data_IF_807104142615
#
_entry.id   IF_807104142615
#
_cell.length_a   1.000
_cell.length_b   1.000
_cell.length_c   1.000
_cell.angle_alpha   90.00
_cell.angle_beta   90.00
_cell.angle_gamma   90.00
#
_symmetry.space_group_name_H-M   'P 1'
#
loop_
_entity.id
_entity.type
_entity.pdbx_description
1 polymer ?
#
# COMPACT_ATOMS: atom_id res chain seq x y z
N UNK A 1 -14.58 6.49 -7.54
CA UNK A 1 -14.93 7.74 -6.13
C UNK A 1 -14.06 8.78 -6.30
N UNK A 2 -12.58 8.09 -6.17
CA UNK A 2 -11.18 9.03 -5.58
C UNK A 2 -11.22 10.37 -6.59
N UNK A 3 -11.73 9.96 -7.89
CA UNK A 3 -11.18 11.24 -8.62
C UNK A 3 -13.05 12.43 -8.71
N UNK A 4 -13.80 12.05 -7.67
CA UNK A 4 -14.53 12.90 -7.34
C UNK A 4 -14.41 13.78 -5.82
N UNK A 5 -13.72 12.81 -5.19
CA UNK A 5 -13.10 13.52 -3.92
C UNK A 5 -12.05 14.63 -4.16
N UNK A 6 -11.17 14.48 -5.01
CA UNK A 6 -10.34 14.98 -5.56
C UNK A 6 -10.42 15.73 -6.45
N UNK A 7 -11.44 15.85 -7.34
CA UNK A 7 -12.34 17.28 -8.05
C UNK A 7 -12.79 18.05 -6.44
N UNK A 8 -13.23 17.63 -5.78
CA UNK A 8 -13.69 18.53 -4.48
C UNK A 8 -13.02 19.10 -3.65
N UNK A 9 -11.67 18.25 -3.63
CA UNK A 9 -10.59 19.46 -2.76
C UNK A 9 -9.54 20.36 -3.69
N UNK A 10 -9.90 20.04 -5.34
CA UNK A 10 -9.32 21.22 -5.89
C UNK A 10 -10.01 22.40 -6.28
N UNK A 11 -11.10 22.14 -6.52
CA UNK A 11 -12.22 22.80 -6.75
C UNK A 11 -12.52 24.17 -5.60
N UNK A 12 -12.35 23.01 -4.36
CA UNK A 12 -12.45 24.05 -2.81
C UNK A 12 -11.20 24.87 -3.24
N UNK A 13 -9.96 24.52 -3.26
CA UNK A 13 -8.89 24.88 -3.35
C UNK A 13 -8.55 26.52 -4.90
N UNK A 14 -9.21 25.69 -6.11
CA UNK A 14 -8.77 26.57 -6.95
C UNK A 14 -9.85 27.37 -7.59
N UNK A 15 -11.08 27.12 -7.27
CA UNK A 15 -12.51 27.24 -7.97
C UNK A 15 -12.51 27.39 -9.58
N UNK A 16 -11.26 26.27 -9.61
CA UNK A 16 -11.86 26.00 -11.30
C UNK A 16 -11.91 24.87 -11.76
N UNK A 17 -13.38 25.18 -12.36
CA UNK A 17 -13.90 23.46 -12.84
C UNK A 17 -13.36 22.79 -13.31
N UNK A 18 -12.60 23.21 -14.49
CA UNK A 18 -12.00 22.25 -15.74
C UNK A 18 -10.43 21.67 -15.00
N UNK A 19 -10.15 22.67 -14.21
CA UNK A 19 -8.35 22.46 -13.36
C UNK A 19 -8.83 21.63 -12.53
N UNK A 20 -9.92 21.24 -11.61
CA UNK A 20 -10.58 20.10 -10.62
C UNK A 20 -10.88 18.69 -11.50
N UNK A 21 -11.17 19.20 -12.68
CA UNK A 21 -11.79 17.89 -12.86
C UNK A 21 -10.52 17.08 -13.61
N UNK A 22 -9.77 17.37 -14.54
CA UNK A 22 -8.59 17.69 -14.75
C UNK A 22 -7.70 16.86 -13.31
N UNK A 23 -7.36 17.55 -12.53
CA UNK A 23 -6.58 17.11 -11.10
C UNK A 23 -7.43 15.98 -10.62
N UNK A 24 -8.92 15.55 -10.79
CA UNK A 24 -9.50 14.17 -10.63
C UNK A 24 -9.27 13.09 -11.42
N UNK A 25 -8.57 13.35 -12.76
CA UNK A 25 -8.09 12.64 -13.50
C UNK A 25 -6.58 12.02 -13.24
N UNK A 26 -5.55 13.16 -13.37
CA UNK A 26 -4.35 12.50 -12.82
C UNK A 26 -4.42 11.46 -11.24
N UNK A 27 -5.39 11.98 -10.27
CA UNK A 27 -4.89 11.31 -8.99
C UNK A 27 -5.77 9.88 -9.47
N UNK A 28 -6.97 9.91 -9.91
CA UNK A 28 -7.18 8.46 -9.86
C UNK A 28 -6.61 7.65 -11.14
N UNK A 29 -6.50 7.88 -12.46
CA UNK A 29 -5.80 7.37 -13.30
C UNK A 29 -4.57 7.29 -13.50
N UNK A 30 -3.43 7.74 -12.21
CA UNK A 30 -2.01 7.77 -12.12
C UNK A 30 -1.76 6.71 -12.15
N UNK A 31 -0.07 6.28 -12.65
CA UNK A 31 0.51 4.80 -12.56
C UNK A 31 0.23 4.06 -11.53
N UNK A 32 0.47 4.83 -10.30
CA UNK A 32 0.67 4.32 -8.80
C UNK A 32 -0.71 3.60 -8.72
N UNK A 33 -2.08 4.15 -8.89
CA UNK A 33 -3.23 3.68 -8.77
C UNK A 33 -3.65 2.29 -9.37
N UNK A 34 -3.59 2.75 -10.84
CA UNK A 34 -3.42 1.09 -11.67
C UNK A 34 -2.54 0.35 -11.17
N UNK A 35 -1.11 0.60 -11.05
CA UNK A 35 -0.44 -0.80 -10.59
C UNK A 35 -0.90 -1.19 -9.16
N UNK A 36 -1.62 -0.72 -8.28
CA UNK A 36 -2.14 -1.54 -7.55
C UNK A 36 -3.38 -2.50 -7.16
N UNK A 37 -4.01 -2.28 -8.42
CA UNK A 37 -5.25 -2.58 -8.86
C UNK A 37 -4.74 -4.68 -8.72
N UNK A 38 -3.89 -4.66 -9.17
CA UNK A 38 -3.30 -6.44 -9.42
C UNK A 38 -3.11 -6.93 -8.02
N UNK A 39 -3.08 -6.22 -6.91
CA UNK A 39 -3.09 -7.32 -5.94
C UNK A 39 -3.12 -6.40 -4.00
N UNK A 40 -3.29 -5.02 -4.56
CA UNK A 40 -3.28 -4.42 -3.58
C UNK A 40 -5.02 -3.80 -2.92
N UNK A 41 -5.87 -4.11 -3.26
CA UNK A 41 -7.29 -4.07 -3.22
C UNK A 41 -7.41 -2.43 -1.56
N UNK A 42 -6.37 -2.89 -0.77
CA UNK A 42 -6.49 -1.85 0.13
C UNK A 42 -5.74 -0.42 -0.46
N UNK A 43 -5.03 -0.10 -1.02
CA UNK A 43 -4.28 0.79 -1.59
C UNK A 43 -5.05 1.19 -2.83
N UNK A 44 -6.13 0.72 -3.15
CA UNK A 44 -6.90 1.14 -4.36
C UNK A 44 -7.86 1.86 -4.16
N UNK A 45 -8.38 1.76 -2.86
CA UNK A 45 -8.99 2.95 -1.50
C UNK A 45 -9.28 4.37 -1.69
N UNK A 46 -8.42 4.95 -2.26
CA UNK A 46 -7.71 6.42 -2.44
C UNK A 46 -8.66 7.36 -1.87
N UNK A 47 -10.13 7.47 -2.45
CA UNK A 47 -11.26 8.52 -2.33
C UNK A 47 -11.16 9.01 -1.14
N UNK A 48 -10.70 8.59 0.31
CA UNK A 48 -11.13 9.34 1.79
C UNK A 48 -9.80 10.22 2.01
N UNK A 49 -8.77 9.92 1.20
CA UNK A 49 -7.57 10.44 1.19
C UNK A 49 -7.65 12.24 0.97
N UNK A 50 -8.36 12.57 -0.58
CA UNK A 50 -8.64 13.90 -0.82
C UNK A 50 -9.37 14.47 0.10
N UNK A 51 -10.95 13.84 0.34
CA UNK A 51 -11.61 13.41 1.20
C UNK A 51 -11.63 14.26 2.53
N UNK A 52 -10.48 13.99 3.48
CA UNK A 52 -9.72 13.97 4.57
C UNK A 52 -9.03 15.79 4.29
N UNK A 53 -8.30 15.21 3.49
CA UNK A 53 -7.35 16.22 3.09
C UNK A 53 -8.47 18.26 3.15
N UNK A 54 -9.37 17.34 2.60
CA UNK A 54 -10.61 19.28 2.52
C UNK A 54 -11.15 19.42 3.59
N UNK A 55 -11.91 18.20 4.06
CA UNK A 55 -12.52 17.99 5.64
C UNK A 55 -11.26 18.84 6.58
N UNK A 56 -9.71 18.53 6.71
CA UNK A 56 -9.14 19.16 7.63
C UNK A 56 -8.65 20.69 7.37
N UNK A 57 -8.56 20.90 6.00
CA UNK A 57 -8.43 22.57 5.48
C UNK A 57 -9.31 23.27 5.70
N UNK A 58 -10.16 22.81 5.59
CA UNK A 58 -11.91 23.40 6.04
C UNK A 58 -11.97 23.86 7.22
N UNK A 59 -11.42 23.22 7.69
CA UNK A 59 -11.26 22.83 9.76
C UNK A 59 -10.15 23.82 10.18
N UNK A 60 -9.62 23.56 9.54
CA UNK A 60 -8.24 24.91 10.00
C UNK A 60 -8.51 26.52 9.92
N UNK A 61 -9.05 26.39 8.69
CA UNK A 61 -9.20 27.75 7.88
C UNK A 61 -10.70 28.42 8.49
N UNK A 62 -11.49 27.67 8.65
CA UNK A 62 -12.87 28.08 9.46
C UNK A 62 -13.79 27.11 10.49
N UNK A 63 -12.96 27.05 11.25
CA UNK A 63 -13.30 26.23 12.39
C UNK A 63 -14.97 25.73 12.85
N UNK A 64 -15.27 24.80 13.32
CA UNK A 64 -16.75 24.20 13.60
C UNK A 64 -16.36 23.12 13.88
N UNK A 65 -17.06 22.61 15.31
CA UNK A 65 -17.71 21.32 15.26
C UNK A 65 -17.96 20.22 14.30
N UNK A 66 -18.83 20.21 13.84
CA UNK A 66 -19.23 19.23 12.98
C UNK A 66 -17.83 19.33 11.89
N UNK A 67 -17.11 20.37 11.17
CA UNK A 67 -15.96 20.04 10.66
C UNK A 67 -15.25 19.34 11.75
N UNK A 68 -14.75 18.95 12.77
CA UNK A 68 -14.12 18.53 13.21
C UNK A 68 -14.60 16.72 13.30
N UNK A 69 -15.94 16.97 13.49
CA UNK A 69 -16.56 15.27 13.64
C UNK A 69 -15.85 14.96 12.23
N UNK A 70 -16.49 15.57 11.03
CA UNK A 70 -17.23 14.62 9.75
C UNK A 70 -15.02 14.51 8.88
N UNK A 71 -14.14 15.55 9.90
CA UNK A 71 -12.83 15.36 9.21
C UNK A 71 -12.32 14.24 10.33
N UNK A 72 -12.90 13.56 11.57
CA UNK A 72 -12.48 12.32 12.17
C UNK A 72 -13.03 11.37 11.43
N UNK A 73 -14.21 11.42 11.06
CA UNK A 73 -15.15 10.01 10.72
C UNK A 73 -14.29 9.80 9.18
N UNK A 74 -13.95 10.67 8.40
CA UNK A 74 -13.05 10.48 7.18
C UNK A 74 -11.72 9.64 7.18
N UNK A 75 -11.12 10.59 8.12
CA UNK A 75 -9.94 9.94 8.70
C UNK A 75 -10.05 8.01 9.32
N UNK A 76 -10.98 7.62 10.00
CA UNK A 76 -11.61 6.92 10.42
C UNK A 76 -11.26 5.22 8.85
N UNK A 77 -12.50 6.17 7.79
CA UNK A 77 -12.11 5.92 6.89
C UNK A 77 -10.92 5.22 5.76
N UNK A 78 -10.15 6.55 6.32
CA UNK A 78 -8.86 6.00 6.12
C UNK A 78 -8.10 4.91 6.45
N UNK A 79 -8.62 5.05 7.52
CA UNK A 79 -8.06 3.88 8.61
C UNK A 79 -8.34 2.36 8.04
N UNK A 80 -9.74 2.37 7.58
CA UNK A 80 -10.42 1.28 7.61
C UNK A 80 -9.90 0.91 5.82
N UNK A 81 -9.60 1.52 5.59
CA UNK A 81 -8.99 1.31 4.42
C UNK A 81 -7.20 0.39 4.06
N UNK A 82 -6.54 1.32 4.72
CA UNK A 82 -4.80 0.94 5.13
C UNK A 82 -4.53 2.31 5.82
N UNK A 83 -3.71 1.10 7.06
CA UNK A 83 -3.03 1.97 7.93
C UNK A 83 -2.06 2.86 7.88
N UNK A 84 -1.31 2.84 6.85
CA UNK A 84 0.00 3.86 6.38
C UNK A 84 -0.59 5.03 5.64
N UNK A 85 -1.54 5.24 4.95
CA UNK A 85 -2.56 6.12 4.58
C UNK A 85 -2.72 7.03 5.66
N UNK A 86 -3.37 6.21 6.86
CA UNK A 86 -3.90 7.35 8.08
C UNK A 86 -2.78 7.88 8.60
N UNK A 87 -1.52 7.65 8.54
CA UNK A 87 -0.17 8.16 8.89
C UNK A 87 0.13 8.87 8.08
N UNK A 88 0.09 9.17 6.37
CA UNK A 88 0.46 10.25 5.89
C UNK A 88 -0.39 11.26 5.63
N UNK A 89 -2.07 10.56 5.75
CA UNK A 89 -3.15 11.82 6.41
C UNK A 89 -2.43 12.62 7.88
N UNK A 90 -2.56 11.77 8.94
CA UNK A 90 -2.05 12.46 9.66
C UNK A 90 -0.91 13.45 9.71
N UNK A 91 0.31 13.18 9.10
CA UNK A 91 1.47 13.39 8.51
C UNK A 91 0.96 15.08 7.85
N UNK A 92 0.24 14.95 6.83
CA UNK A 92 -0.61 16.08 6.24
C UNK A 92 -1.03 17.07 6.71
N UNK A 93 -1.86 16.31 7.63
CA UNK A 93 -2.91 17.36 8.76
C UNK A 93 -1.48 18.09 9.96
N UNK A 94 -0.61 17.59 9.94
CA UNK A 94 0.32 18.42 10.90
C UNK A 94 1.21 19.20 9.68
N UNK A 95 1.28 19.32 8.91
CA UNK A 95 2.02 19.81 7.61
C UNK A 95 1.58 21.24 7.72
N UNK A 96 0.09 20.92 7.14
CA UNK A 96 -1.02 22.23 6.87
C UNK A 96 -0.87 22.96 8.51
N UNK A 97 -1.26 22.50 9.48
CA UNK A 97 -1.19 23.16 10.92
C UNK A 97 -0.06 24.28 10.89
N UNK A 98 1.12 23.19 10.70
CA UNK A 98 2.74 24.49 10.71
C UNK A 98 2.76 25.17 9.77
N UNK A 99 2.24 25.02 8.61
CA UNK A 99 1.95 26.42 7.11
C UNK A 99 0.98 26.98 7.97
N UNK A 100 -0.70 26.71 8.55
CA UNK A 100 -1.54 27.55 9.01
C UNK A 100 -0.63 28.81 10.36
N UNK A 101 -0.28 27.97 11.11
CA UNK A 101 0.48 28.85 11.99
C UNK A 101 2.32 29.92 11.54
N UNK A 102 2.59 29.47 10.17
CA UNK A 102 3.39 30.46 9.68
C UNK A 102 2.82 31.51 9.07
N UNK A 103 1.99 31.48 8.73
CA UNK A 103 0.99 32.34 7.31
C UNK A 103 0.76 33.25 8.21
N UNK A 104 -0.36 32.94 9.89
CA UNK A 104 -0.99 33.85 10.49
C UNK A 104 0.49 34.26 11.40
N UNK A 105 1.58 33.75 11.80
CA UNK A 105 2.43 34.43 12.57
C UNK A 105 1.99 34.01 13.78
N UNK A 106 1.41 32.93 14.08
CA UNK A 106 0.70 32.89 15.43
C UNK A 106 1.02 31.23 15.50
N UNK A 107 1.58 30.78 16.43
CA UNK A 107 1.46 29.15 16.85
C UNK A 107 0.12 28.81 17.93
N UNK A 108 -0.39 29.82 18.78
CA UNK A 108 -1.54 29.58 19.35
C UNK A 108 -2.19 29.99 19.25
N UNK A 109 -2.88 30.11 18.00
CA UNK A 109 -4.01 30.18 17.09
C UNK A 109 -4.82 28.68 17.41
N UNK A 110 -4.28 27.40 17.87
CA UNK A 110 -4.77 26.32 18.52
C UNK A 110 -6.11 26.22 19.72
N UNK A 111 -5.17 27.23 20.24
CA UNK A 111 -6.25 27.62 21.39
C UNK A 111 -7.33 28.59 21.76
N UNK A 112 -7.07 29.38 20.07
CA UNK A 112 -8.67 30.16 20.48
C UNK A 112 -9.55 29.05 20.64
N UNK A 113 -10.82 29.52 21.24
CA UNK A 113 -11.96 29.08 21.50
C UNK A 113 -12.60 27.97 20.75
N UNK A 114 -12.57 28.38 19.24
CA UNK A 114 -13.29 27.66 18.49
C UNK A 114 -12.58 26.88 17.80
N UNK A 115 -11.13 26.91 17.61
CA UNK A 115 -10.31 26.12 16.89
C UNK A 115 -9.97 24.89 17.91
N UNK A 116 -9.87 25.47 18.99
CA UNK A 116 -9.69 24.59 20.74
C UNK A 116 -10.62 23.63 20.04
N UNK A 117 -11.95 24.14 20.76
CA UNK A 117 -12.95 23.03 20.50
C UNK A 117 -13.51 21.82 19.77
N UNK A 118 -13.12 22.57 18.10
CA UNK A 118 -13.58 21.99 17.04
C UNK A 118 -12.26 21.12 16.71
N UNK A 119 -10.83 20.96 16.94
CA UNK A 119 -9.69 20.36 17.20
C UNK A 119 -9.91 18.61 18.36
N UNK A 120 -10.55 19.63 19.37
CA UNK A 120 -11.22 18.78 20.66
C UNK A 120 -11.93 17.30 20.25
N UNK A 121 -12.55 18.11 19.36
CA UNK A 121 -14.07 17.32 18.73
C UNK A 121 -13.46 16.56 18.04
N UNK A 122 -12.24 16.36 17.12
CA UNK A 122 -11.86 15.92 16.19
C UNK A 122 -10.93 14.91 16.95
N UNK A 123 -10.15 15.04 17.64
CA UNK A 123 -9.38 14.07 18.30
C UNK A 123 -10.33 13.39 19.34
N UNK A 124 -10.94 13.14 19.99
CA UNK A 124 -11.99 12.79 20.78
C UNK A 124 -12.70 11.73 19.71
N UNK A 125 -13.44 12.04 18.90
CA UNK A 125 -13.98 11.36 18.04
C UNK A 125 -13.20 10.41 17.26
N UNK A 126 -11.50 10.85 16.87
CA UNK A 126 -10.98 9.70 16.44
C UNK A 126 -10.29 8.75 17.21
N UNK A 127 -9.79 9.13 18.90
CA UNK A 127 -9.75 8.35 19.70
C UNK A 127 -11.03 7.21 19.60
N UNK A 128 -12.10 7.74 19.78
CA UNK A 128 -13.36 6.95 20.29
C UNK A 128 -13.60 5.82 18.84
N UNK A 129 -12.78 6.23 17.94
CA UNK A 129 -13.24 5.34 16.69
C UNK A 129 -12.43 4.47 16.31
N UNK A 130 -10.89 4.88 16.33
CA UNK A 130 -9.86 4.42 16.37
C UNK A 130 -8.92 2.94 17.48
N UNK A 131 -9.29 3.93 18.46
CA UNK A 131 -8.97 2.73 19.51
C UNK A 131 -9.44 1.37 19.50
N UNK A 132 -10.63 1.16 18.95
CA UNK A 132 -11.51 -0.33 19.26
C UNK A 132 -11.07 -1.26 18.42
N UNK A 133 -10.01 -0.24 17.27
CA UNK A 133 -9.34 -1.17 16.33
C UNK A 133 -7.38 -1.32 16.51
N UNK A 134 -7.28 -0.17 16.30
CA UNK A 134 -5.64 -0.39 16.84
C UNK A 134 -5.10 -0.42 18.15
N UNK A 135 -6.12 -0.48 19.06
CA UNK A 135 -5.55 -0.72 20.80
C UNK A 135 -5.27 -2.46 20.39
N UNK A 136 -6.46 -3.40 20.38
CA UNK A 136 -6.17 -4.72 20.17
C UNK A 136 -4.56 -5.12 19.72
N UNK A 137 -4.33 -4.21 18.12
CA UNK A 137 -2.95 -4.60 17.42
C UNK A 137 -1.62 -4.24 18.11
N UNK A 138 -1.91 -2.99 19.10
CA UNK A 138 -1.17 -2.66 19.66
C UNK A 138 -0.36 -3.60 20.76
N UNK A 139 -1.24 -4.11 21.39
CA UNK A 139 -1.44 -5.16 22.35
C UNK A 139 -1.12 -6.04 21.99
N UNK A 140 -1.13 -7.14 21.15
CA UNK A 140 -0.63 -8.49 20.22
C UNK A 140 0.18 -8.13 19.80
N UNK A 141 1.10 -7.06 19.61
CA UNK A 141 2.52 -6.37 18.92
C UNK A 141 3.35 -6.26 20.25
N UNK A 142 2.67 -5.95 21.16
CA UNK A 142 3.96 -6.14 22.16
C UNK A 142 4.04 -7.51 22.94
N UNK A 143 2.96 -7.91 23.01
CA UNK A 143 3.15 -9.63 23.14
C UNK A 143 3.58 -10.25 22.49
N UNK A 144 3.68 -9.98 20.93
CA UNK A 144 3.86 -11.17 19.83
C UNK A 144 4.60 -9.98 18.90
N UNK A 145 5.69 -9.59 19.08
CA UNK A 145 6.32 -8.61 17.95
C UNK A 145 5.76 -8.85 16.53
N UNK A 146 5.11 -8.09 15.92
CA UNK A 146 5.37 -8.45 14.46
C UNK A 146 6.17 -8.15 13.23
N UNK A 147 6.79 -8.74 13.12
CA UNK A 147 7.67 -8.52 11.61
C UNK A 147 7.08 -8.36 10.09
N UNK A 148 7.67 -7.56 10.15
CA UNK A 148 7.28 -6.58 8.78
C UNK A 148 8.45 -7.31 7.65
N UNK A 149 7.55 -7.74 6.72
CA UNK A 149 7.86 -9.03 5.08
C UNK A 149 8.34 -8.38 4.12
N UNK A 150 8.40 -6.88 4.16
CA UNK A 150 9.59 -6.28 3.07
C UNK A 150 10.74 -5.25 3.63
N UNK A 151 11.71 -5.31 2.55
CA UNK A 151 12.84 -4.73 3.07
C UNK A 151 12.97 -3.37 2.22
N UNK A 152 12.94 -2.11 3.39
CA UNK A 152 12.89 -1.03 2.72
C UNK A 152 13.77 -0.35 1.98
N UNK A 153 14.86 -1.19 1.89
CA UNK A 153 16.10 -0.88 0.99
C UNK A 153 15.42 -1.28 -0.64
N UNK A 154 15.00 -2.25 -0.52
CA UNK A 154 14.52 -2.77 -2.31
C UNK A 154 12.94 -1.91 -2.48
N UNK A 155 12.15 -1.56 -1.88
CA UNK A 155 11.24 -1.02 -2.03
C UNK A 155 10.81 0.81 -1.58
N UNK A 156 12.13 1.25 -1.55
CA UNK A 156 12.35 2.47 -1.81
C UNK A 156 12.39 3.07 -3.19
N UNK A 157 11.87 4.50 -3.23
CA UNK A 157 11.69 5.01 -4.72
C UNK A 157 12.88 5.16 -5.55
N UNK A 158 13.36 4.62 -7.05
CA UNK A 158 13.96 5.35 -7.64
C UNK A 158 13.65 6.45 -8.27
N UNK A 159 14.58 7.22 -8.28
CA UNK A 159 14.27 8.41 -8.36
C UNK A 159 14.20 9.05 -10.47
N UNK A 160 14.68 7.56 -11.25
CA UNK A 160 13.92 7.46 -12.88
C UNK A 160 12.99 6.99 -12.65
N UNK A 161 12.40 6.29 -11.83
CA UNK A 161 10.90 5.57 -11.88
C UNK A 161 9.66 6.86 -11.66
N UNK A 162 9.98 8.09 -11.45
CA UNK A 162 8.88 9.19 -11.30
C UNK A 162 8.97 9.88 -12.72
N UNK A 163 10.06 9.41 -13.86
CA UNK A 163 10.04 9.73 -15.24
C UNK A 163 10.15 8.82 -16.21
N UNK A 164 9.66 7.57 -15.63
CA UNK A 164 9.66 6.43 -16.78
C UNK A 164 9.14 5.75 -16.57
N UNK A 165 7.77 5.92 -17.67
CA UNK A 165 6.44 4.96 -17.11
C UNK A 165 7.36 3.57 -16.65
N UNK A 166 6.53 2.56 -15.82
CA UNK A 166 6.93 1.45 -15.30
C UNK A 166 5.96 0.35 -15.70
N UNK A 167 5.80 -1.14 -15.60
CA UNK A 167 5.55 -1.80 -16.21
C UNK A 167 3.74 -2.12 -16.79
N UNK A 168 2.93 -1.23 -15.72
CA UNK A 168 0.99 -0.87 -15.97
C UNK A 168 1.32 0.10 -16.85
N UNK A 169 2.26 0.94 -17.59
CA UNK A 169 1.90 1.24 -18.73
C UNK A 169 1.61 0.85 -19.92
N UNK A 170 0.42 1.62 -20.93
CA UNK A 170 0.41 0.65 -22.01
C UNK A 170 1.30 -0.02 -23.47
N UNK A 171 2.49 1.16 -23.22
CA UNK A 171 3.12 1.40 -23.82
C UNK A 171 4.75 0.65 -22.96
N UNK A 172 4.50 -0.53 -22.07
CA UNK A 172 5.37 -0.01 -21.15
C UNK A 172 6.56 -1.18 -21.86
N UNK A 173 6.72 -1.84 -22.74
CA UNK A 173 7.43 -2.50 -24.27
C UNK A 173 8.63 -1.41 -24.43
N UNK A 174 8.49 -0.37 -24.69
CA UNK A 174 9.22 1.04 -24.54
C UNK A 174 10.60 1.21 -23.59
N UNK A 175 9.78 0.98 -22.36
CA UNK A 175 10.72 1.41 -21.15
C UNK A 175 11.16 0.12 -20.57
N UNK A 176 11.10 -0.97 -21.06
CA UNK A 176 10.73 -2.72 -20.28
C UNK A 176 12.76 -2.72 -19.83
N UNK A 177 13.85 -1.95 -20.78
CA UNK A 177 14.98 -2.05 -20.12
C UNK A 177 15.33 -1.20 -19.11
N UNK A 178 14.70 -0.30 -18.36
CA UNK A 178 14.25 0.15 -17.22
C UNK A 178 13.20 -0.73 -16.20
N UNK A 179 12.52 -0.67 -16.35
CA UNK A 179 11.40 -0.92 -15.03
C UNK A 179 11.71 -3.06 -14.63
N UNK A 180 12.35 -3.83 -16.05
CA UNK A 180 12.17 -5.23 -15.36
C UNK A 180 13.23 -5.63 -15.49
N UNK A 181 14.05 -4.44 -14.43
CA UNK A 181 15.86 -4.52 -13.51
C UNK A 181 15.38 -3.79 -12.64
N UNK A 182 14.22 -3.30 -12.15
CA UNK A 182 14.41 -2.35 -10.48
C UNK A 182 13.58 -3.58 -9.58
N UNK A 183 14.35 -3.53 -8.55
CA UNK A 183 13.94 -4.37 -7.65
C UNK A 183 13.09 -4.45 -7.02
N UNK A 184 12.29 -5.29 -6.23
CA UNK A 184 11.35 -5.38 -5.27
C UNK A 184 10.50 -6.01 -7.10
N UNK A 185 8.83 -5.06 -6.48
CA UNK A 185 7.89 -5.67 -7.84
C UNK A 185 6.96 -4.85 -8.74
N UNK A 186 6.62 -5.16 -9.20
CA UNK A 186 6.51 -4.16 -10.97
C UNK A 186 5.54 -3.06 -10.18
N UNK A 187 4.32 -3.72 -9.31
CA UNK A 187 3.56 -2.94 -8.87
C UNK A 187 4.09 -1.68 -7.98
N UNK A 188 4.93 -1.71 -6.83
CA UNK A 188 5.63 -0.83 -6.18
C UNK A 188 6.78 -0.14 -7.26
N UNK A 189 7.11 -0.25 -7.80
CA UNK A 189 8.07 0.48 -9.13
C UNK A 189 7.12 1.57 -10.49
N UNK A 190 5.73 1.26 -10.15
CA UNK A 190 5.37 2.08 -11.12
C UNK A 190 4.93 3.38 -10.53
N UNK A 191 5.70 4.41 -10.52
CA UNK A 191 4.99 5.62 -10.10
C UNK A 191 5.71 6.94 -11.00
N UNK A 192 5.49 6.85 -11.94
CA UNK A 192 5.49 8.02 -12.66
C UNK A 192 4.13 8.55 -12.89
N UNK A 193 4.81 9.84 -12.43
CA UNK A 193 3.69 11.17 -12.39
C UNK A 193 3.02 11.46 -14.38
N UNK A 194 3.48 11.44 -15.03
CA UNK A 194 3.60 12.14 -16.40
C UNK A 194 4.08 13.60 -16.58
N UNK A 195 5.01 13.10 -18.16
CA UNK A 195 5.74 14.64 -18.20
C UNK A 195 4.80 15.80 -18.23
N UNK A 196 3.62 15.96 -18.58
CA UNK A 196 2.66 16.77 -18.56
C UNK A 196 2.28 17.45 -17.39
N UNK A 197 2.37 16.49 -16.57
CA UNK A 197 2.70 16.99 -14.99
C UNK A 197 3.40 17.66 -14.08
N UNK A 198 4.72 17.22 -14.75
CA UNK A 198 6.13 17.98 -14.71
C UNK A 198 5.99 19.89 -14.96
N UNK A 199 5.27 19.60 -16.67
CA UNK A 199 5.05 20.97 -17.04
C UNK A 199 4.20 21.68 -16.58
N UNK A 200 3.48 21.25 -16.37
CA UNK A 200 2.07 22.30 -15.29
C UNK A 200 2.82 22.21 -14.15
N UNK A 201 3.86 21.53 -13.03
CA UNK A 201 3.94 21.88 -12.23
C UNK A 201 5.47 23.34 -11.97
N UNK A 202 5.84 23.00 -13.23
CA UNK A 202 7.21 23.82 -13.71
C UNK A 202 6.26 25.30 -13.86
N UNK A 203 5.37 25.04 -14.74
CA UNK A 203 4.53 26.97 -15.10
C UNK A 203 3.94 27.00 -14.34
N UNK A 204 3.05 26.57 -13.00
CA UNK A 204 2.65 27.17 -12.13
C UNK A 204 3.77 27.39 -11.24
N UNK A 205 4.58 27.06 -10.85
CA UNK A 205 5.90 27.36 -10.07
C UNK A 205 6.30 28.82 -10.73
N UNK A 206 6.89 29.17 -11.91
CA UNK A 206 7.14 30.69 -13.15
C UNK A 206 6.01 31.58 -12.05
N UNK A 207 4.91 31.33 -12.68
CA UNK A 207 3.65 31.97 -12.65
C UNK A 207 2.86 32.17 -11.12
N UNK A 208 3.86 31.27 -10.00
CA UNK A 208 3.34 31.95 -8.66
C UNK A 208 3.63 33.69 -8.11
N UNK A 209 4.89 34.65 -9.04
CA UNK A 209 4.88 35.57 -8.86
C UNK A 209 3.85 36.49 -9.14
N UNK A 210 3.06 36.12 -10.09
CA UNK A 210 1.62 37.08 -10.47
C UNK A 210 0.48 36.55 -9.79
N UNK A 211 0.59 35.79 -8.98
CA UNK A 211 -0.84 35.02 -8.40
C UNK A 211 -1.09 36.08 -7.19
N UNK A 212 -2.26 36.24 -6.92
CA UNK A 212 -2.70 36.33 -5.44
C UNK A 212 -1.68 35.91 -4.37
N UNK A 213 -2.23 36.55 -3.32
CA UNK A 213 -0.86 36.11 -1.78
C UNK A 213 -1.87 34.58 -1.48
N UNK A 214 -2.83 34.34 -1.52
CA UNK A 214 -3.54 33.54 -0.84
C UNK A 214 -3.18 32.35 -1.63
N UNK A 215 -3.27 32.49 -3.22
CA UNK A 215 -2.87 31.37 -3.84
C UNK A 215 -1.66 31.25 -4.38
N UNK A 216 -0.51 31.92 -4.48
CA UNK A 216 0.89 31.92 -3.45
C UNK A 216 1.10 31.38 -2.74
N UNK A 217 0.62 31.49 -1.17
CA UNK A 217 0.87 30.85 -0.23
C UNK A 217 0.66 29.26 -0.26
N UNK A 218 -0.92 29.00 -1.10
CA UNK A 218 -0.96 27.70 -1.34
C UNK A 218 -0.60 26.86 -2.30
N UNK A 219 0.63 27.30 -3.17
CA UNK A 219 1.58 26.85 -4.05
C UNK A 219 2.62 26.46 -3.16
N UNK A 220 2.72 27.51 -1.98
CA UNK A 220 3.81 26.88 -1.17
C UNK A 220 3.96 25.42 -0.30
N UNK A 221 2.30 25.87 0.32
CA UNK A 221 1.93 24.78 1.03
C UNK A 221 2.11 23.36 0.28
N UNK A 222 1.66 22.95 -1.46
CA UNK A 222 1.40 21.60 -2.03
C UNK A 222 3.23 21.60 -2.64
N UNK A 223 3.83 22.29 -2.75
CA UNK A 223 5.08 21.90 -2.93
C UNK A 223 6.11 21.67 -1.82
N UNK A 224 5.62 22.08 -0.48
CA UNK A 224 6.32 21.49 0.70
C UNK A 224 5.55 19.96 1.01
N UNK A 225 4.27 19.96 0.91
CA UNK A 225 3.75 18.40 0.76
C UNK A 225 4.21 17.74 0.02
N UNK A 226 4.46 17.96 -1.24
CA UNK A 226 5.28 16.92 -2.43
C UNK A 226 6.76 16.79 -1.73
N UNK A 227 7.18 18.22 -1.53
CA UNK A 227 8.67 17.63 -1.63
C UNK A 227 9.15 16.85 0.02
N UNK A 228 8.35 17.10 0.90
CA UNK A 228 8.27 16.34 2.23
C UNK A 228 7.78 15.06 2.36
N UNK A 229 6.94 14.36 1.24
CA UNK A 229 6.48 13.22 1.15
C UNK A 229 7.83 12.32 0.04
N UNK A 230 7.74 12.89 -0.85
CA UNK A 230 9.07 12.84 -2.01
C UNK A 230 10.54 12.08 -1.26
N UNK A 231 10.97 13.17 -0.07
CA UNK A 231 12.33 12.60 0.92
C UNK A 231 11.89 12.09 1.31
N UNK A 232 10.62 11.49 1.82
CA UNK A 232 10.48 9.60 2.70
C UNK A 232 9.87 8.88 2.00
N UNK A 233 9.51 9.03 0.72
CA UNK A 233 9.66 8.02 -0.45
C UNK A 233 10.85 7.45 -0.64
N UNK A 234 11.95 8.27 -0.78
CA UNK A 234 13.43 7.58 -0.90
C UNK A 234 13.56 6.77 0.19
N UNK A 235 13.25 6.46 0.94
CA UNK A 235 13.20 5.13 2.09
C UNK A 235 15.14 5.34 2.28
N UNK A 236 15.55 4.69 3.33
CA UNK A 236 16.82 4.84 3.76
C UNK A 236 18.00 4.80 2.88
N UNK A 237 17.64 4.44 1.85
CA UNK A 237 18.55 5.39 0.57
C UNK A 237 18.02 5.83 -1.03
N UNK A 238 19.31 6.67 -1.35
CA UNK A 238 18.75 7.67 -2.58
C UNK A 238 19.23 6.37 -3.54
N UNK A 239 18.20 5.81 -4.53
CA UNK A 239 18.13 5.07 -5.67
C UNK A 239 18.09 5.58 -7.08
N UNK A 240 18.86 5.64 -8.29
CA UNK A 240 19.40 5.88 -9.45
C UNK A 240 19.58 5.03 -9.94
N UNK A 241 18.45 4.35 -11.08
CA UNK A 241 18.72 3.18 -12.02
C UNK A 241 19.14 1.90 -11.77
N UNK A 242 18.64 1.52 -10.29
CA UNK A 242 18.65 0.59 -9.36
C UNK A 242 20.36 0.08 -8.64
N UNK A 243 20.73 1.96 -8.87
CA UNK A 243 22.20 1.77 -7.65
C UNK A 243 22.18 2.78 -7.19
N UNK A 244 22.40 1.81 -5.85
CA UNK A 244 22.27 3.02 -4.36
C UNK A 244 23.48 4.01 -4.58
N UNK A 245 23.33 5.43 -4.68
CA UNK A 245 24.06 6.30 -4.92
C UNK A 245 24.32 7.39 -3.32
N UNK A 246 23.39 6.91 -2.65
CA UNK A 246 24.02 7.43 -0.95
C UNK A 246 22.29 6.50 -0.28
N UNK A 247 23.44 6.44 1.22
CA UNK A 247 22.55 5.58 2.04
C UNK A 247 22.91 5.79 3.62
N UNK A 248 23.76 7.08 3.97
CA UNK A 248 24.02 8.07 4.90
C UNK A 248 22.49 8.43 5.78
N UNK A 249 22.03 8.77 6.72
CA UNK A 249 21.59 9.35 7.47
C UNK A 249 19.85 10.19 6.45
N UNK A 250 19.31 9.53 6.18
CA UNK A 250 17.88 9.77 5.67
C UNK A 250 17.03 9.87 6.29
N UNK A 251 15.89 10.54 6.06
CA UNK A 251 14.86 11.44 6.91
C UNK A 251 14.44 10.44 7.21
N UNK A 252 14.17 9.38 6.29
CA UNK A 252 12.86 8.66 6.50
C UNK A 252 13.50 7.22 7.71
N UNK A 253 14.27 7.03 7.63
CA UNK A 253 15.09 6.37 8.97
C UNK A 253 15.05 7.15 10.14
N UNK A 254 14.82 8.73 10.52
CA UNK A 254 14.43 8.89 11.83
C UNK A 254 12.93 9.01 12.05
N UNK A 255 11.93 9.38 10.60
CA UNK A 255 10.65 9.26 10.66
C UNK A 255 9.85 7.55 11.28
N UNK A 256 10.34 6.64 11.00
CA UNK A 256 10.20 5.68 11.58
C UNK A 256 11.05 5.11 13.06
N UNK A 257 11.64 5.88 13.39
CA UNK A 257 12.02 6.24 14.79
C UNK A 257 11.10 6.51 15.67
N UNK A 258 10.46 7.41 15.04
CA UNK A 258 9.17 8.35 16.06
C UNK A 258 8.33 7.94 15.47
N UNK A 259 7.87 7.22 14.66
CA UNK A 259 6.49 6.12 14.21
C UNK A 259 6.99 4.98 13.72
N UNK A 260 7.19 4.43 15.02
CA UNK A 260 7.69 2.82 14.76
C UNK A 260 6.54 1.96 14.18
N UNK A 261 5.29 2.23 13.84
CA UNK A 261 4.33 1.54 12.94
C UNK A 261 4.50 1.83 11.67
N UNK A 262 4.95 2.64 11.42
CA UNK A 262 5.28 2.80 9.85
C UNK A 262 6.89 1.93 9.33
N UNK A 263 7.50 1.45 10.50
CA UNK A 263 8.64 0.54 9.94
C UNK A 263 7.73 -0.98 9.47
N UNK A 264 7.08 -1.19 9.92
CA UNK A 264 6.14 -2.50 9.75
C UNK A 264 5.63 -2.47 8.03
N UNK A 265 5.42 -1.46 7.24
CA UNK A 265 5.32 -1.44 6.19
C UNK A 265 6.71 -1.77 5.45
N UNK A 266 7.49 -1.02 5.59
CA UNK A 266 9.17 -2.07 4.79
C UNK A 266 8.91 -1.23 3.53
N UNK A 267 8.14 -0.17 2.81
CA UNK A 267 7.55 0.01 1.18
C UNK A 267 7.50 1.70 1.41
N UNK A 268 8.26 2.50 1.26
CA UNK A 268 8.42 3.73 1.44
C UNK A 268 8.00 4.42 0.14
N UNK A 269 8.35 3.96 -0.68
CA UNK A 269 7.74 4.11 -2.08
C UNK A 269 6.17 4.50 -2.11
N UNK A 270 5.44 3.82 -1.04
CA UNK A 270 4.02 4.07 -0.70
C UNK A 270 3.69 5.65 -1.04
N UNK A 271 4.81 6.58 0.10
CA UNK A 271 4.57 7.82 -0.31
C UNK A 271 3.86 8.75 -1.28
N UNK A 272 4.62 8.32 -2.18
CA UNK A 272 4.19 8.92 -3.26
C UNK A 272 2.91 8.91 -3.60
N UNK A 273 1.98 8.52 -3.21
CA UNK A 273 0.33 8.71 -3.03
C UNK A 273 0.27 10.33 -2.79
N UNK A 274 1.03 10.69 -1.48
CA UNK A 274 0.73 12.26 -1.06
C UNK A 274 1.63 13.42 -2.42
N UNK A 275 2.54 12.51 -3.02
CA UNK A 275 3.31 13.39 -4.31
C UNK A 275 2.19 13.52 -5.14
N UNK A 276 1.13 12.47 -5.52
CA UNK A 276 0.31 12.65 -6.69
C UNK A 276 -0.35 13.82 -6.16
N UNK A 277 -0.97 13.40 -5.29
CA UNK A 277 -2.24 14.21 -4.43
C UNK A 277 -1.59 15.46 -4.56
N UNK A 278 -0.70 15.96 -4.05
CA UNK A 278 -0.36 17.50 -4.16
C UNK A 278 0.05 17.95 -5.99
N UNK A 279 0.70 16.52 -6.58
CA UNK A 279 0.86 17.06 -8.17
C UNK A 279 -0.70 17.53 -8.78
N UNK A 280 -1.54 16.82 -8.12
CA UNK A 280 -2.83 16.97 -8.84
C UNK A 280 -3.54 18.40 -8.51
N UNK A 281 -2.90 18.87 -7.09
CA UNK A 281 -3.88 20.12 -6.78
C UNK A 281 -2.67 21.00 -7.63
N UNK A 282 -1.68 21.07 -7.53
CA UNK A 282 -0.66 22.16 -8.60
C UNK A 282 -1.09 22.08 -9.95
N UNK A 283 -1.24 20.97 -10.60
CA UNK A 283 -1.84 20.55 -11.77
C UNK A 283 -3.10 21.52 -11.92
N UNK A 284 -3.98 21.39 -11.28
CA UNK A 284 -5.21 22.27 -11.27
C UNK A 284 -4.94 23.90 -11.09
N UNK A 285 -4.06 24.18 -10.51
CA UNK A 285 -3.97 25.40 -10.34
C UNK A 285 -3.23 25.79 -11.47
N UNK A 286 -2.29 25.46 -12.05
CA UNK A 286 -1.53 24.90 -13.32
C UNK A 286 -2.25 25.67 -14.46
N UNK A 287 -3.04 24.82 -14.66
CA UNK A 287 -4.45 24.53 -15.70
C UNK A 287 -5.31 25.53 -15.49
N UNK A 288 -5.67 26.15 -14.24
CA UNK A 288 -6.88 27.37 -13.93
C UNK A 288 -6.11 28.69 -14.95
N UNK A 289 -4.93 28.68 -14.55
CA UNK A 289 -4.16 29.86 -15.24
C UNK A 289 -4.02 29.69 -16.99
N UNK A 290 -3.53 28.25 -17.07
CA UNK A 290 -3.30 28.09 -18.89
C UNK A 290 -4.69 28.39 -18.99
N UNK A 291 -5.62 28.20 -18.82
CA UNK A 291 -6.97 28.02 -19.47
C UNK A 291 -7.72 29.23 -19.16
N UNK A 292 -7.08 30.68 -18.35
CA UNK A 292 -7.26 31.61 -18.27
C UNK A 292 -6.65 32.72 -19.65
N UNK A 293 -5.57 31.91 -19.67
CA UNK A 293 -4.52 32.69 -21.00
C UNK A 293 -4.72 32.04 -21.98
N UNK A 294 -5.21 31.08 -22.32
CA UNK A 294 -5.37 30.22 -23.61
C UNK A 294 -6.51 29.49 -23.63
N UNK A 295 -7.89 30.60 -23.25
CA UNK A 295 -9.37 29.93 -23.06
C UNK A 295 -9.52 29.84 -24.73
N UNK A 296 -9.46 30.14 -25.36
CA UNK A 296 -9.61 30.35 -26.96
C UNK A 296 -9.40 29.29 -28.19
N UNK A 297 -8.04 28.85 -27.73
CA UNK A 297 -7.22 27.85 -27.78
C UNK A 297 -7.27 26.29 -27.83
N UNK A 298 -8.45 26.02 -28.65
CA UNK A 298 -9.20 24.61 -28.12
C UNK A 298 -7.96 23.69 -29.02
N UNK A 299 -7.38 23.90 -29.61
CA UNK A 299 -6.08 23.12 -29.95
C UNK A 299 -5.47 22.36 -29.18
N UNK A 300 -4.88 23.73 -28.43
CA UNK A 300 -4.12 23.41 -27.03
C UNK A 300 -4.63 22.51 -26.47
N UNK A 301 -5.84 22.84 -25.46
CA UNK A 301 -6.41 21.90 -24.85
C UNK A 301 -6.59 20.93 -25.04
N UNK A 302 -6.98 20.02 -26.32
CA UNK A 302 -7.06 18.54 -26.80
C UNK A 302 -5.71 18.26 -26.88
N UNK A 303 -4.49 19.01 -27.20
CA UNK A 303 -3.52 18.07 -27.09
C UNK A 303 -2.99 17.61 -25.74
N UNK A 304 -3.06 18.92 -24.76
CA UNK A 304 -2.54 18.53 -23.22
C UNK A 304 -3.99 17.35 -22.73
N UNK A 305 -4.73 17.31 -23.21
CA UNK A 305 -5.53 15.97 -22.96
C UNK A 305 -4.84 14.67 -23.50
N UNK A 306 -4.56 14.90 -24.69
CA UNK A 306 -4.46 13.91 -25.14
C UNK A 306 -3.00 13.40 -25.16
N UNK A 307 -1.50 13.94 -24.29
CA UNK A 307 -0.85 13.90 -23.50
C UNK A 307 -0.96 13.32 -22.58
N UNK A 308 -1.81 13.72 -21.78
CA UNK A 308 -2.34 13.46 -20.15
C UNK A 308 -2.49 11.60 -20.26
N UNK A 309 -3.92 11.78 -21.36
CA UNK A 309 -4.12 10.35 -21.72
C UNK A 309 -3.52 9.17 -22.04
N UNK A 310 -2.11 9.50 -22.90
CA UNK A 310 -1.20 8.77 -23.45
C UNK A 310 -0.46 8.33 -22.71
N UNK A 311 -0.02 9.15 -21.66
CA UNK A 311 0.68 8.63 -20.31
C UNK A 311 0.25 8.16 -19.58
N UNK A 312 -1.21 8.16 -18.81
CA UNK A 312 -1.97 7.52 -18.02
C UNK A 312 -2.73 6.03 -18.29
N UNK A 313 -2.64 5.78 -19.63
CA UNK A 313 -3.24 4.62 -20.61
C UNK A 313 -2.69 3.58 -19.84
N UNK A 314 -3.12 2.45 -19.18
CA UNK A 314 -2.91 1.46 -18.42
C UNK A 314 -2.60 0.42 -19.64
N UNK A 315 -1.86 -0.82 -19.12
CA UNK A 315 -1.75 -2.20 -19.70
C UNK A 315 -2.57 -2.86 -19.10
N UNK A 316 -2.99 -3.69 -20.10
CA UNK A 316 -4.81 -4.43 -19.86
C UNK A 316 -4.29 -5.75 -18.14
N UNK A 317 -5.04 -5.44 -17.80
CA UNK A 317 -4.77 -6.51 -16.46
C UNK A 317 -4.42 -7.91 -16.60
N UNK A 318 -3.31 -8.63 -16.09
CA UNK A 318 -2.88 -9.48 -16.44
C UNK A 318 -4.01 -10.86 -15.82
N UNK A 319 -4.69 -11.74 -16.89
CA UNK A 319 -5.89 -12.25 -16.39
C UNK A 319 -5.02 -13.92 -16.50
N UNK A 320 -5.10 -14.84 -15.60
CA UNK A 320 -4.76 -15.99 -14.77
C UNK A 320 -5.17 -16.73 -14.83
N UNK A 321 -5.75 -17.93 -16.02
CA UNK A 321 -6.76 -19.20 -15.43
C UNK A 321 -6.22 -19.77 -14.21
N UNK A 322 -6.66 -19.81 -13.05
CA UNK A 322 -6.65 -20.82 -12.08
C UNK A 322 -6.62 -22.11 -12.55
N UNK A 323 -5.65 -22.97 -12.88
CA UNK A 323 -5.91 -24.37 -12.81
C UNK A 323 -5.91 -25.19 -11.37
N UNK A 324 -6.67 -26.05 -10.80
CA UNK A 324 -6.63 -27.02 -9.92
C UNK A 324 -6.46 -28.02 -10.31
N UNK A 325 -4.83 -28.40 -9.84
CA UNK A 325 -3.87 -29.60 -9.58
C UNK A 325 -5.02 -30.91 -9.05
N UNK A 326 -5.02 -31.67 -9.83
CA UNK A 326 -5.56 -32.84 -9.26
C UNK A 326 -5.14 -33.32 -7.50
N UNK A 327 -3.78 -33.17 -7.22
CA UNK A 327 -4.29 -33.32 -5.83
C UNK A 327 -4.67 -32.53 -5.04
N UNK A 328 -5.38 -31.38 -5.66
CA UNK A 328 -6.10 -30.24 -4.98
C UNK A 328 -7.64 -31.05 -4.19
N UNK A 329 -7.95 -31.72 -5.44
CA UNK A 329 -9.07 -32.68 -5.69
C UNK A 329 -9.19 -33.88 -5.07
N UNK A 330 -8.06 -34.46 -4.88
CA UNK A 330 -7.44 -35.76 -3.94
C UNK A 330 -7.72 -35.50 -2.23
N UNK A 331 -6.86 -34.22 -2.18
CA UNK A 331 -7.24 -33.63 -0.89
C UNK A 331 -8.48 -33.62 -0.22
N UNK A 332 -9.16 -32.76 -1.40
CA UNK A 332 -10.72 -32.82 -1.44
C UNK A 332 -11.73 -33.68 -0.60
N UNK A 333 -11.13 -34.75 -1.30
CA UNK A 333 -11.71 -36.40 -0.94
C UNK A 333 -11.10 -36.73 0.46
N UNK A 334 -10.58 -36.41 0.96
CA UNK A 334 -9.64 -36.83 2.28
C UNK A 334 -10.79 -36.11 3.37
N UNK A 335 -10.30 -37.00 4.42
CA UNK A 335 -10.98 -36.43 5.88
C UNK A 335 -10.08 -35.36 6.19
N UNK A 336 -11.49 -34.09 7.09
CA UNK A 336 -10.70 -33.35 7.08
C UNK A 336 -10.73 -33.25 8.86
N UNK A 337 -9.46 -34.59 9.13
CA UNK A 337 -9.25 -34.74 10.58
C UNK A 337 -7.62 -34.06 10.92
N UNK A 338 -7.09 -32.84 9.82
CA UNK A 338 -6.09 -32.06 10.17
C UNK A 338 -5.04 -31.42 9.35
N UNK A 339 -4.15 -30.75 9.49
CA UNK A 339 -3.44 -29.81 8.48
C UNK A 339 -2.79 -30.44 7.48
N UNK A 340 -3.05 -29.50 6.91
CA UNK A 340 -1.66 -30.18 5.13
C UNK A 340 -0.45 -29.14 5.55
N UNK A 341 0.47 -29.43 4.79
CA UNK A 341 2.36 -29.10 4.97
C UNK A 341 1.76 -29.07 3.13
N UNK A 342 1.71 -28.52 2.62
CA UNK A 342 1.71 -28.30 1.07
C UNK A 342 3.14 -27.43 0.73
N UNK A 343 4.10 -28.54 0.07
CA UNK A 343 5.85 -28.21 -0.45
C UNK A 343 5.76 -28.07 -1.53
N UNK A 344 4.61 -28.01 -2.50
CA UNK A 344 4.72 -28.08 -3.86
C UNK A 344 4.17 -26.67 -4.50
N UNK A 345 3.02 -26.01 -3.53
CA UNK A 345 3.00 -24.49 -4.22
C UNK A 345 3.84 -23.42 -3.76
N UNK A 346 4.53 -22.86 -4.95
CA UNK A 346 5.34 -22.20 -4.54
C UNK A 346 5.26 -20.51 -4.26
N UNK A 347 3.83 -20.70 -4.98
CA UNK A 347 3.30 -19.21 -4.38
C UNK A 347 1.84 -19.55 -3.24
N UNK A 348 2.28 -18.50 -2.21
CA UNK A 348 1.29 -18.68 -1.36
C UNK A 348 -0.53 -18.82 -1.53
N UNK A 349 -0.61 -17.56 -2.81
CA UNK A 349 -2.02 -17.36 -2.68
C UNK A 349 -2.46 -18.48 -3.47
N UNK A 350 -1.52 -19.13 -4.14
CA UNK A 350 -2.41 -20.52 -4.45
C UNK A 350 -2.67 -21.43 -3.44
N UNK A 351 -2.06 -21.72 -3.04
CA UNK A 351 -2.10 -22.61 -1.64
C UNK A 351 -3.29 -22.28 -0.72
N UNK A 352 -3.54 -20.93 -0.21
CA UNK A 352 -4.67 -20.43 -0.13
C UNK A 352 -6.13 -20.29 -1.02
N UNK A 353 -5.98 -20.37 -1.89
CA UNK A 353 -7.09 -20.59 -3.05
C UNK A 353 -7.30 -21.71 -3.20
N UNK A 354 -6.31 -22.96 -3.07
CA UNK A 354 -6.44 -24.55 -3.32
C UNK A 354 -6.85 -24.77 -1.50
N UNK A 355 -6.97 -24.01 -0.33
CA UNK A 355 -7.47 -24.23 0.56
C UNK A 355 -8.90 -23.73 1.00
N UNK A 356 -9.53 -23.05 -0.01
CA UNK A 356 -11.05 -23.22 -0.34
C UNK A 356 -11.39 -23.80 -1.19
N UNK A 357 -10.81 -24.99 -1.57
CA UNK A 357 -11.49 -26.26 -2.38
C UNK A 357 -11.17 -27.51 -1.79
N UNK A 358 -10.08 -27.53 -1.30
CA UNK A 358 -9.97 -28.95 0.31
C UNK A 358 -10.33 -28.94 1.38
N UNK A 359 -10.82 -27.81 1.90
CA UNK A 359 -10.90 -27.21 3.28
C UNK A 359 -10.22 -27.57 4.87
N UNK A 360 -9.16 -27.71 4.20
CA UNK A 360 -8.35 -28.35 5.00
C UNK A 360 -7.37 -27.48 6.25
N UNK A 361 -7.18 -27.30 6.79
CA UNK A 361 -6.28 -25.83 7.23
C UNK A 361 -4.58 -26.42 6.81
N UNK A 362 -4.53 -24.84 6.38
CA UNK A 362 -2.67 -24.94 5.85
C UNK A 362 -1.89 -24.21 7.03
N UNK A 363 -0.30 -25.42 7.23
CA UNK A 363 0.24 -24.86 8.14
C UNK A 363 1.19 -23.47 7.70
N UNK A 364 1.45 -23.68 6.38
CA UNK A 364 2.25 -22.73 5.46
C UNK A 364 1.54 -21.65 4.58
N UNK A 365 1.33 -20.61 4.96
CA UNK A 365 0.04 -19.57 4.59
C UNK A 365 0.79 -18.11 4.33
N UNK A 366 -0.22 -16.99 3.75
CA UNK A 366 0.32 -15.64 3.81
C UNK A 366 0.15 -15.04 4.59
N UNK A 367 0.83 -14.55 5.57
CA UNK A 367 0.00 -13.27 6.18
C UNK A 367 1.65 -11.83 5.83
N UNK A 368 0.60 -10.82 5.96
CA UNK A 368 1.72 -9.76 5.30
C UNK A 368 2.69 -9.08 6.90
N UNK A 369 1.97 -9.43 7.64
CA UNK A 369 2.59 -9.06 9.61
C UNK A 369 2.66 -10.58 9.99
N UNK A 370 3.61 -11.11 9.92
CA UNK A 370 3.92 -12.23 10.81
C UNK A 370 4.05 -12.11 12.61
N UNK A 371 3.46 -12.69 13.13
CA UNK A 371 4.03 -12.70 14.37
C UNK A 371 5.17 -13.47 14.83
N UNK A 372 6.30 -13.34 15.96
CA UNK A 372 7.28 -14.26 16.11
C UNK A 372 6.93 -15.41 16.46
N UNK A 373 6.13 -15.81 17.23
CA UNK A 373 5.47 -17.07 17.51
C UNK A 373 5.59 -17.89 16.45
N UNK A 374 4.79 -17.60 15.45
CA UNK A 374 4.33 -17.74 13.78
C UNK A 374 5.75 -18.26 13.23
N UNK A 375 6.41 -17.51 12.94
CA UNK A 375 7.89 -17.24 12.35
C UNK A 375 8.87 -18.57 12.87
N UNK A 376 8.60 -18.95 14.49
CA UNK A 376 9.50 -19.53 15.09
C UNK A 376 8.87 -21.10 14.95
N UNK A 377 7.68 -21.00 15.10
CA UNK A 377 6.30 -22.19 14.63
C UNK A 377 6.93 -22.79 13.41
N UNK A 378 6.87 -22.28 12.07
CA UNK A 378 6.91 -21.97 11.10
C UNK A 378 8.26 -23.14 10.29
N UNK A 379 9.64 -21.85 11.15
CA UNK A 379 10.84 -22.99 11.62
C UNK A 379 10.68 -24.29 11.89
N UNK A 380 10.29 -24.44 13.29
CA UNK A 380 10.45 -25.75 13.78
C UNK A 380 9.48 -26.58 13.26
N UNK A 381 8.72 -26.48 12.43
CA UNK A 381 8.06 -27.73 11.43
C UNK A 381 8.98 -27.51 10.51
N UNK A 382 9.38 -27.08 9.60
CA UNK A 382 10.59 -27.35 8.66
C UNK A 382 11.69 -27.87 8.94
N UNK A 383 12.01 -27.70 10.41
CA UNK A 383 13.18 -28.82 10.87
C UNK A 383 12.57 -29.85 10.69
N UNK A 384 11.81 -29.98 11.54
CA UNK A 384 10.71 -31.71 11.92
C UNK A 384 10.61 -32.52 10.56
N UNK A 385 10.10 -31.63 9.34
CA UNK A 385 9.55 -32.32 8.26
C UNK A 385 11.34 -32.51 7.48
N UNK A 386 12.19 -31.97 7.40
CA UNK A 386 13.42 -31.96 7.07
C UNK A 386 14.32 -33.19 8.05
N UNK A 387 14.17 -33.69 8.92
CA UNK A 387 14.41 -34.79 9.84
C UNK A 387 13.77 -35.78 10.18
N UNK A 388 12.51 -36.04 9.34
CA UNK A 388 11.77 -36.63 9.10
C UNK A 388 11.25 -36.92 10.50
N UNK A 389 10.99 -36.26 11.47
CA UNK A 389 10.22 -36.19 12.87
C UNK A 389 8.68 -36.35 12.64
N UNK A 390 8.07 -37.34 12.10
CA UNK A 390 6.53 -37.04 12.22
C UNK A 390 5.86 -37.05 13.25
N UNK A 391 6.18 -37.80 14.22
CA UNK A 391 5.80 -37.69 15.63
C UNK A 391 5.32 -36.72 16.27
N UNK A 392 6.07 -35.90 15.90
CA UNK A 392 5.91 -34.22 16.39
C UNK A 392 5.10 -33.43 15.21
N UNK A 393 5.06 -33.60 13.92
CA UNK A 393 3.79 -32.83 13.11
C UNK A 393 2.78 -33.67 13.63
N UNK A 394 2.49 -34.71 14.02
CA UNK A 394 1.35 -35.74 14.07
C UNK A 394 1.03 -35.03 15.80
N UNK A 395 1.53 -35.11 16.98
CA UNK A 395 1.18 -34.85 18.29
C UNK A 395 1.55 -33.58 18.60
N UNK A 396 2.45 -33.00 18.00
CA UNK A 396 2.32 -31.53 18.31
C UNK A 396 1.81 -30.24 17.48
N UNK A 397 1.50 -30.43 16.34
CA UNK A 397 1.20 -29.84 15.12
C UNK A 397 0.22 -29.87 14.30
N UNK A 398 -0.72 -31.75 15.20
CA UNK A 398 -1.73 -31.93 14.12
C UNK A 398 -1.82 -32.08 12.79
N UNK A 399 -0.54 -32.05 12.49
CA UNK A 399 -0.68 -32.28 11.08
C UNK A 399 -0.91 -33.55 10.58
N UNK A 400 -1.48 -33.90 9.79
CA UNK A 400 -2.01 -35.18 8.88
C UNK A 400 -1.77 -35.77 7.02
N UNK A 401 -1.46 -34.66 6.26
CA UNK A 401 -1.51 -34.51 5.27
C UNK A 401 0.16 -33.36 4.65
N UNK A 402 0.82 -34.64 3.91
CA UNK A 402 2.17 -33.76 3.60
C UNK A 402 1.86 -34.10 2.20
N UNK A 403 1.68 -33.26 1.38
CA UNK A 403 2.24 -32.84 -0.31
C UNK A 403 3.66 -32.66 -0.97
N UNK A 404 4.27 -33.20 -1.20
CA UNK A 404 5.72 -33.24 -1.67
C UNK A 404 5.50 -33.98 -2.88
N UNK A 405 7.14 -33.11 -3.89
CA UNK A 405 7.81 -33.88 -5.07
C UNK A 405 9.10 -35.27 -4.68
N UNK A 406 9.19 -34.96 -3.09
CA UNK A 406 9.94 -35.82 -3.10
C UNK A 406 9.29 -37.45 -2.08
N UNK A 407 10.15 -38.39 -2.35
CA UNK A 407 9.66 -39.77 -1.82
C UNK A 407 9.75 -39.65 -0.55
N UNK A 408 9.30 -39.58 0.83
CA UNK A 408 9.19 -39.45 1.90
C UNK A 408 9.67 -41.00 2.31
N UNK A 409 11.09 -40.87 3.43
CA UNK A 409 11.53 -41.94 4.00
C UNK A 409 11.17 -42.63 4.83
N UNK A 410 11.11 -43.45 5.77
CA UNK A 410 11.04 -43.87 6.76
C UNK A 410 12.11 -43.96 7.67
N UNK A 411 12.08 -43.32 9.01
CA UNK A 411 13.26 -43.39 10.30
C UNK A 411 12.54 -44.68 11.21
N UNK A 412 13.11 -45.77 11.08
CA UNK A 412 12.54 -47.23 12.22
C UNK A 412 12.42 -46.39 13.60
N UNK A 413 12.78 -45.14 13.59
CA UNK A 413 12.90 -44.47 14.69
C UNK A 413 11.54 -44.17 15.92
N UNK A 414 10.65 -44.10 15.37
CA UNK A 414 9.39 -43.72 15.10
C UNK A 414 7.81 -44.70 15.37
N UNK A 415 8.10 -45.74 15.45
CA UNK A 415 7.04 -46.83 14.98
C UNK A 415 5.83 -46.35 15.77
N UNK A 416 4.90 -45.55 16.07
CA UNK A 416 4.10 -45.73 16.57
C UNK A 416 3.06 -44.47 15.34
N UNK A 417 4.36 -44.38 14.45
CA UNK A 417 3.70 -43.13 13.10
C UNK A 417 3.46 -44.07 12.11
N UNK A 418 2.25 -44.80 11.46
CA UNK A 418 2.64 -44.77 10.08
C UNK A 418 2.45 -43.29 8.69
N UNK A 419 3.46 -43.50 8.00
CA UNK A 419 3.34 -42.80 7.00
C UNK A 419 2.81 -43.39 5.13
N UNK A 420 1.70 -42.94 4.81
CA UNK A 420 1.21 -43.74 4.11
C UNK A 420 0.67 -42.75 2.68
N UNK A 421 2.13 -43.29 1.76
CA UNK A 421 1.33 -42.56 0.33
C UNK A 421 -0.46 -42.86 0.17
N UNK A 422 -0.78 -42.19 -0.28
CA UNK A 422 -2.45 -41.50 -0.34
C UNK A 422 -2.60 -41.50 -2.10
N UNK A 423 -1.77 -40.92 -2.74
CA UNK A 423 -1.58 -40.31 -3.74
C UNK A 423 -0.66 -40.14 -5.00
N UNK A 424 -0.45 -40.41 -5.86
CA UNK A 424 1.34 -40.16 -6.73
C UNK A 424 0.78 -40.05 -8.37
N UNK A 425 0.78 -38.86 -8.23
CA UNK A 425 0.45 -38.67 -10.31
C UNK A 425 1.10 -37.15 -10.50
N UNK A 426 1.89 -37.10 -11.48
CA UNK A 426 2.42 -35.99 -12.03
C UNK A 426 3.66 -35.70 -11.22
N UNK A 427 4.09 -36.21 -10.87
CA UNK A 427 5.42 -35.94 -9.82
C UNK A 427 4.74 -35.51 -8.40
N UNK A 428 4.02 -35.23 -8.23
CA UNK A 428 2.99 -35.12 -6.94
C UNK A 428 2.74 -36.08 -6.05
N UNK A 429 2.65 -36.08 -4.99
CA UNK A 429 2.84 -37.17 -3.99
C UNK A 429 2.14 -36.69 -2.57
N UNK A 430 0.40 -37.17 -2.18
CA UNK A 430 -0.10 -36.68 -0.80
C UNK A 430 0.51 -38.11 -0.03
N UNK A 431 1.16 -37.56 1.48
CA UNK A 431 1.04 -38.66 2.19
C UNK A 431 0.30 -38.52 3.34
N UNK A 432 -0.61 -39.20 3.98
CA UNK A 432 -0.98 -39.40 4.93
C UNK A 432 -0.15 -39.63 6.87
N UNK A 433 -0.40 -38.85 7.53
CA UNK A 433 0.01 -39.79 8.41
C UNK A 433 -0.83 -39.99 9.48
N UNK A 434 -0.45 -40.86 9.99
CA UNK A 434 -1.52 -41.79 11.48
C UNK A 434 -1.03 -42.58 12.17
N UNK A 435 -1.85 -43.08 13.62
CA UNK A 435 -1.19 -43.39 14.57
C UNK A 435 -1.39 -44.66 14.05
N UNK A 436 0.20 -45.94 14.56
CA UNK A 436 -0.08 -47.60 14.14
C UNK A 436 -1.39 -47.87 15.46
N UNK A 437 -1.48 -47.17 16.64
CA UNK A 437 -2.51 -47.35 17.64
C UNK A 437 -3.66 -47.42 17.52
N UNK A 438 -4.15 -46.65 16.71
CA UNK A 438 -5.34 -46.56 16.07
C UNK A 438 -6.06 -47.68 15.35
N UNK A 439 -7.10 -48.27 15.64
CA UNK A 439 -7.58 -49.60 14.65
C UNK A 439 -8.08 -48.98 13.54
N UNK A 440 -7.96 -49.31 12.29
CA UNK A 440 -8.53 -48.56 10.88
C UNK A 440 -10.13 -48.51 11.12
N UNK A 441 -10.40 -47.21 11.28
CA UNK A 441 -12.05 -47.04 11.54
C UNK A 441 -12.38 -46.69 10.21
#
# INVERSE_FOLDING_TARGET
MGGVTMYWLSHYLTRSFWGSLIAGFIFTFSNYHFSHVNGHLQLVSLEWIPLFILCWYSLIIKPHTAKGAGAAIVLYMVLLCDYYYFFYCVLTAILIIIWYAIIKKNVWFIFRKEHFISMATFTVITLLLVTPIVGPLILSNIRDPLIGSHNPLIFSLDLMALFIPGGHWLFNQWTKFYWSKLPGNITETSVFLGISVYVLLGYIWIKRKTQDLATKQLIYLWFIIIGFFFVMALGPAINIGRTVIWNKAMPYTLLIKIIPPLKLSGVPVRMVVMVILGASVLSALGLRELFRQFSRNKIFTILLLGVLLFETLPAPLPATKVDVPGYVTALAALPNDGGVVDLVTKNPSYALYYQTIHSKPLVFGYISRVPTSVTNQDYLITQAIKKQKYGILWDTYHIRYIVTQDALQFQVSQPYISVNLIYDQNNIRIYRLGCVCEPNK
#
